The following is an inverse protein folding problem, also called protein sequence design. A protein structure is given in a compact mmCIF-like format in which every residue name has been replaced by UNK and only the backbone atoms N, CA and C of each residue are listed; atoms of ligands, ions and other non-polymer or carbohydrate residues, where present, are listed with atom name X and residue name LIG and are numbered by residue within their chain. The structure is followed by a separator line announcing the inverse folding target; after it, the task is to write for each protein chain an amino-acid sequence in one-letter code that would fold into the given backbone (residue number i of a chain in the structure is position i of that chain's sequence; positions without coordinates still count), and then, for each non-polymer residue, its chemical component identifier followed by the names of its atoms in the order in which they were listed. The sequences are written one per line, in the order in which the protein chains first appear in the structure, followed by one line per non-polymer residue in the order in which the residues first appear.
data_IF_529234271875
#
_entry.id   IF_529234271875
#
_cell.length_a   1.000
_cell.length_b   1.000
_cell.length_c   1.000
_cell.angle_alpha   90.00
_cell.angle_beta   90.00
_cell.angle_gamma   90.00
#
_symmetry.space_group_name_H-M   'P 1'
#
loop_
_entity.id
_entity.type
_entity.pdbx_description
1 polymer ?
#
# COMPACT_ATOMS: atom_id res chain seq x y z
N UNK A 1 -5.76 -5.63 -26.14
CA UNK A 1 -4.84 -5.13 -24.91
C UNK A 1 -5.70 -5.00 -23.69
N UNK A 2 -4.98 -6.64 -23.56
CA UNK A 2 -5.26 -6.95 -21.80
C UNK A 2 -4.19 -6.94 -20.93
N UNK A 3 -3.47 -5.95 -21.06
CA UNK A 3 -2.36 -5.54 -20.25
C UNK A 3 -3.44 -5.72 -18.72
N UNK A 4 -3.48 -6.58 -18.23
CA UNK A 4 -3.53 -6.70 -16.77
C UNK A 4 -2.70 -6.31 -15.87
N UNK A 5 -2.23 -4.82 -15.56
CA UNK A 5 -1.96 -4.13 -14.61
C UNK A 5 -2.42 -4.53 -13.33
N UNK A 6 -1.77 -5.04 -12.70
CA UNK A 6 -2.17 -5.56 -11.45
C UNK A 6 -2.10 -4.29 -10.58
N UNK A 7 -3.20 -3.62 -10.85
CA UNK A 7 -3.52 -2.53 -9.93
C UNK A 7 -3.31 -2.44 -8.25
N UNK A 8 -2.09 -2.55 -7.90
CA UNK A 8 -1.53 -3.27 -6.58
C UNK A 8 -2.38 -2.30 -5.84
N UNK A 9 -3.22 -2.44 -5.13
CA UNK A 9 -4.26 -1.39 -3.53
C UNK A 9 -4.00 -1.76 -2.46
N UNK A 10 -3.10 -0.66 -2.01
CA UNK A 10 -2.25 -0.76 -0.68
C UNK A 10 -2.96 0.47 0.13
N UNK A 11 -2.83 -0.06 1.24
CA UNK A 11 -3.34 0.54 2.34
C UNK A 11 -1.99 1.25 3.35
N UNK A 12 -1.78 2.65 3.30
CA UNK A 12 -0.91 3.02 3.92
C UNK A 12 -1.10 3.35 5.25
N UNK A 13 -0.49 3.36 6.13
CA UNK A 13 -0.87 3.57 7.49
C UNK A 13 0.66 4.11 8.24
N UNK A 14 0.68 5.43 8.37
CA UNK A 14 1.92 5.96 9.24
C UNK A 14 1.60 5.86 10.70
N UNK A 15 2.58 4.89 11.46
CA UNK A 15 2.33 4.97 12.89
C UNK A 15 3.05 6.09 13.60
N UNK A 16 3.70 5.53 14.80
CA UNK A 16 4.40 6.51 15.64
C UNK A 16 6.02 6.61 14.76
N UNK A 17 7.12 5.74 15.01
CA UNK A 17 8.32 6.02 14.51
C UNK A 17 8.35 5.38 13.08
N UNK A 18 6.88 4.09 12.98
CA UNK A 18 7.18 2.52 11.66
C UNK A 18 6.06 3.53 10.45
N UNK A 19 6.22 2.81 9.25
CA UNK A 19 5.21 3.25 8.32
C UNK A 19 4.76 1.61 8.11
N UNK A 20 3.49 1.22 8.24
CA UNK A 20 2.73 0.21 7.82
C UNK A 20 2.13 0.13 6.43
N UNK A 21 1.84 -0.56 5.85
CA UNK A 21 1.65 -1.10 4.70
C UNK A 21 0.56 -2.22 4.62
N UNK A 22 -0.74 -2.77 4.56
CA UNK A 22 -1.39 -4.04 3.97
C UNK A 22 -1.90 -3.75 2.90
N UNK A 23 -1.66 -4.78 1.93
CA UNK A 23 -1.61 -5.49 0.64
C UNK A 23 -3.48 -5.81 0.58
N UNK A 24 -4.43 -5.12 -0.37
CA UNK A 24 -5.97 -5.44 -0.54
C UNK A 24 -6.07 -5.94 -1.55
N UNK A 25 -7.08 -6.22 -2.11
CA UNK A 25 -7.51 -7.21 -3.99
C UNK A 25 -8.06 -6.22 -4.18
N UNK A 26 -8.37 -5.45 -4.26
CA UNK A 26 -9.46 -4.24 -4.31
C UNK A 26 -9.80 -3.42 -3.77
N UNK A 27 -10.24 -1.83 -4.29
CA UNK A 27 -10.83 -0.65 -3.61
C UNK A 27 -12.40 -1.10 -2.90
N UNK A 28 -12.25 -1.55 -3.73
CA UNK A 28 -14.24 -2.12 -3.78
C UNK A 28 -14.37 -2.41 -2.40
N UNK A 29 -13.62 -3.88 -2.19
CA UNK A 29 -13.62 -4.71 -0.58
C UNK A 29 -13.38 -3.77 0.25
N UNK A 30 -12.59 -2.97 0.16
CA UNK A 30 -12.26 -2.33 1.71
C UNK A 30 -13.48 -1.02 2.06
N UNK A 31 -14.02 -0.22 0.80
CA UNK A 31 -15.38 -0.12 0.99
C UNK A 31 -16.53 -0.53 1.52
N UNK A 32 -16.61 -1.73 1.13
CA UNK A 32 -17.12 -2.75 1.18
C UNK A 32 -17.25 -3.60 2.72
N UNK A 33 -15.96 -3.31 3.24
CA UNK A 33 -15.63 -3.30 4.40
C UNK A 33 -15.91 -2.53 5.48
N UNK A 34 -15.79 -1.57 4.72
CA UNK A 34 -15.94 0.19 6.09
C UNK A 34 -17.27 -0.17 5.97
N UNK A 35 -18.40 -0.28 5.48
CA UNK A 35 -19.82 -0.56 4.86
C UNK A 35 -20.04 -1.24 6.38
N UNK A 36 -19.54 -2.38 5.71
CA UNK A 36 -19.99 -4.24 6.68
C UNK A 36 -18.83 -4.55 7.00
N UNK A 37 -18.40 -4.30 8.58
CA UNK A 37 -16.95 -4.92 9.87
C UNK A 37 -17.44 -6.50 9.66
N UNK A 38 -18.68 -7.21 9.10
CA UNK A 38 -18.54 -8.72 9.69
C UNK A 38 -18.11 -9.87 8.64
N UNK A 39 -17.72 -8.95 7.67
CA UNK A 39 -16.56 -9.58 6.62
C UNK A 39 -14.99 -9.83 6.90
N UNK A 40 -15.17 -10.93 6.70
CA UNK A 40 -13.61 -11.82 7.43
C UNK A 40 -12.53 -10.68 6.66
N UNK A 41 -11.38 -10.21 7.69
CA UNK A 41 -10.26 -9.36 6.70
C UNK A 41 -9.87 -10.29 5.91
N UNK A 42 -9.34 -11.60 6.10
CA UNK A 42 -8.81 -12.79 4.59
C UNK A 42 -9.28 -12.60 3.65
N UNK A 43 -11.21 -11.82 3.52
CA UNK A 43 -11.64 -11.89 2.28
C UNK A 43 -11.27 -10.19 1.73
N UNK A 44 -10.78 -9.48 2.50
CA UNK A 44 -10.30 -8.16 1.90
C UNK A 44 -9.07 -7.72 1.67
N UNK A 45 -8.09 -8.34 2.31
CA UNK A 45 -6.79 -8.22 2.44
C UNK A 45 -5.72 -9.91 0.97
N UNK A 46 -5.09 -9.33 0.46
CA UNK A 46 -4.76 -10.30 -0.54
C UNK A 46 -3.56 -10.95 0.11
N UNK A 47 -3.19 -10.37 1.56
CA UNK A 47 -1.78 -11.19 2.12
C UNK A 47 -2.54 -10.71 3.78
N UNK A 48 -2.36 -11.91 4.47
CA UNK A 48 -2.77 -11.57 5.73
C UNK A 48 -1.47 -11.42 6.07
N UNK A 49 -0.78 -10.46 6.24
CA UNK A 49 0.80 -9.85 6.56
C UNK A 49 0.64 -8.53 6.64
N UNK A 50 1.44 -7.79 7.53
CA UNK A 50 1.38 -6.37 7.58
C UNK A 50 2.61 -6.20 7.37
N UNK A 51 3.51 -5.21 6.23
CA UNK A 51 4.34 -4.82 5.80
C UNK A 51 4.92 -3.75 6.63
N UNK A 52 6.58 -3.56 6.90
CA UNK A 52 6.79 -1.83 7.16
C UNK A 52 7.88 -1.57 6.31
N UNK A 53 8.03 -0.23 5.77
CA UNK A 53 8.89 0.39 5.48
C UNK A 53 10.27 0.74 6.00
N UNK A 54 11.08 0.13 5.72
CA UNK A 54 12.74 0.12 6.33
C UNK A 54 13.32 1.87 5.91
N UNK A 55 13.05 1.98 5.08
CA UNK A 55 13.33 3.22 4.59
C UNK A 55 12.06 4.69 4.15
N UNK A 56 12.46 5.69 4.99
CA UNK A 56 11.44 6.85 4.65
C UNK A 56 11.20 7.12 2.78
N UNK A 57 10.34 6.66 2.79
CA UNK A 57 10.09 6.55 1.19
C UNK A 57 8.96 5.83 0.58
N UNK A 58 8.33 6.16 -0.41
CA UNK A 58 7.11 5.51 -0.58
C UNK A 58 7.64 4.01 -1.74
N UNK A 59 8.88 4.12 -2.14
CA UNK A 59 9.37 3.28 -2.59
C UNK A 59 10.36 1.95 -2.02
N UNK A 60 10.54 1.88 -1.37
CA UNK A 60 11.62 1.29 0.34
C UNK A 60 11.33 -0.09 -0.23
N UNK A 61 11.79 -0.94 0.08
CA UNK A 61 11.69 -2.44 0.30
C UNK A 61 10.55 -2.85 1.81
N UNK A 62 9.66 -3.13 1.12
CA UNK A 62 8.31 -3.64 2.00
C UNK A 62 8.96 -4.79 2.76
N UNK A 63 9.07 -5.40 3.90
CA UNK A 63 9.34 -6.17 5.09
C UNK A 63 8.52 -6.30 5.54
N UNK A 64 8.05 -7.53 6.42
CA UNK A 64 6.79 -8.07 7.65
C UNK A 64 7.11 -7.49 8.44
N UNK A 65 6.44 -7.31 9.42
CA UNK A 65 6.50 -6.27 10.33
C UNK A 65 6.59 -7.34 11.26
N UNK A 66 8.22 -7.27 12.20
CA UNK A 66 7.74 -8.01 13.61
C UNK A 66 7.14 -8.14 14.37
N UNK A 67 6.61 -9.28 15.60
CA UNK A 67 5.34 -9.18 16.11
C UNK A 67 6.51 -8.14 17.62
N UNK A 68 7.38 -8.08 17.41
CA UNK A 68 7.97 -7.02 18.99
C UNK A 68 7.85 -5.66 18.01
N UNK A 69 7.86 -5.04 17.03
CA UNK A 69 7.47 -4.20 16.13
C UNK A 69 5.93 -3.34 16.35
N UNK A 70 5.29 -4.66 16.02
CA UNK A 70 3.90 -4.27 15.98
C UNK A 70 3.52 -3.87 17.30
N UNK A 71 3.94 -5.18 18.47
CA UNK A 71 3.45 -4.88 19.74
C UNK A 71 4.27 -3.16 20.22
N UNK A 72 5.00 -2.83 20.11
CA UNK A 72 5.31 -1.33 20.43
C UNK A 72 4.66 -0.09 19.88
N UNK A 73 4.48 -0.29 18.34
CA UNK A 73 3.84 0.73 17.84
C UNK A 73 2.65 0.32 17.85
N UNK A 74 1.25 -0.37 18.12
CA UNK A 74 0.27 -0.84 18.20
C UNK A 74 -0.35 -1.16 19.65
N UNK A 75 0.61 -1.60 20.61
CA UNK A 75 0.39 -2.14 22.08
C UNK A 75 -0.26 -3.45 21.93
N UNK A 76 -0.51 -4.17 20.59
CA UNK A 76 -1.27 -5.20 20.41
C UNK A 76 -0.20 -6.35 19.34
N UNK A 77 0.20 -7.20 19.67
CA UNK A 77 0.95 -8.41 18.35
C UNK A 77 -0.19 -9.23 17.52
N UNK A 78 -1.74 -9.04 18.09
CA UNK A 78 -2.79 -9.18 16.93
C UNK A 78 -2.59 -8.98 15.75
N UNK A 79 -2.37 -9.52 14.70
CA UNK A 79 -2.58 -9.16 13.39
C UNK A 79 -3.66 -8.38 12.98
N UNK A 80 -5.11 -8.87 12.97
CA UNK A 80 -6.04 -8.92 12.83
C UNK A 80 -6.61 -7.34 13.64
N UNK A 81 -6.21 -7.42 14.77
CA UNK A 81 -6.99 -6.31 15.28
C UNK A 81 -6.23 -5.09 14.38
N UNK A 82 -4.89 -5.40 13.95
CA UNK A 82 -3.86 -3.95 13.87
C UNK A 82 -4.36 -3.84 12.26
N UNK A 83 -4.73 -5.15 11.56
CA UNK A 83 -5.29 -4.83 10.12
C UNK A 83 -6.25 -4.48 10.36
N UNK A 84 -7.13 -4.71 11.05
CA UNK A 84 -8.85 -3.88 11.11
C UNK A 84 -8.56 -1.97 11.69
N UNK A 85 -7.18 -1.75 12.35
CA UNK A 85 -6.54 -0.49 12.69
C UNK A 85 -6.11 0.59 11.04
N UNK A 86 -5.54 -0.66 10.61
CA UNK A 86 -4.80 0.42 9.44
C UNK A 86 -6.23 0.30 8.05
N UNK A 87 -7.03 -0.52 8.05
CA UNK A 87 -7.90 -0.70 6.90
C UNK A 87 -8.98 0.50 7.40
N UNK A 88 -9.22 1.12 8.84
CA UNK A 88 -9.93 2.31 9.05
C UNK A 88 -9.03 3.66 9.19
N UNK A 89 -8.18 3.27 9.81
CA UNK A 89 -6.92 4.54 9.84
C UNK A 89 -6.37 4.75 8.51
N UNK A 90 -5.75 3.58 7.77
CA UNK A 90 -5.12 4.17 6.80
C UNK A 90 -5.23 4.63 5.56
N UNK A 91 -4.38 5.16 4.51
CA UNK A 91 -4.68 6.05 3.37
C UNK A 91 -4.60 4.79 2.38
N UNK A 92 -5.94 4.72 1.48
CA UNK A 92 -6.20 4.03 0.46
C UNK A 92 -5.22 4.59 -0.69
N UNK A 93 -4.27 3.68 -1.35
CA UNK A 93 -3.23 4.04 -2.48
C UNK A 93 -3.93 2.89 -3.71
N UNK A 94 -4.49 3.76 -4.61
CA UNK A 94 -4.92 2.55 -5.51
C UNK A 94 -3.93 2.72 -6.82
N UNK A 95 -3.13 3.50 -6.50
CA UNK A 95 -2.12 3.81 -7.74
C UNK A 95 -0.89 4.08 -7.20
N UNK A 96 -0.25 2.42 -6.75
CA UNK A 96 1.51 2.56 -7.35
C UNK A 96 2.14 2.55 -8.37
N UNK A 97 2.18 3.77 -9.10
CA UNK A 97 2.62 4.31 -10.25
C UNK A 97 4.16 4.09 -9.88
N UNK A 98 4.44 2.84 -10.14
CA UNK A 98 6.19 2.55 -9.99
C UNK A 98 6.97 3.61 -11.64
N UNK A 99 5.73 4.00 -12.33
CA UNK A 99 6.19 4.43 -13.64
C UNK A 99 6.25 6.16 -12.92
N UNK A 100 8.17 6.12 -12.88
CA UNK A 100 8.17 7.39 -13.37
C UNK A 100 7.96 8.03 -14.59
N UNK A 101 6.74 8.28 -14.60
CA UNK A 101 6.58 9.00 -16.16
C UNK A 101 7.95 10.28 -16.43
N UNK A 102 8.93 9.65 -17.01
CA UNK A 102 9.74 10.34 -17.64
C UNK A 102 9.51 10.70 -18.54
N UNK A 103 8.06 11.92 -18.61
CA UNK A 103 7.71 12.92 -19.64
C UNK A 103 8.72 13.96 -19.08
N UNK A 104 10.00 14.14 -19.48
CA UNK A 104 11.23 15.10 -19.26
C UNK A 104 12.01 14.59 -21.27
N UNK A 105 11.78 14.22 -21.73
CA UNK A 105 12.18 14.84 -23.10
C UNK A 105 12.19 15.75 -23.62
N UNK A 106 12.20 17.15 -23.14
CA UNK A 106 12.81 17.64 -23.76
C UNK A 106 13.60 18.15 -25.23
N UNK A 107 13.68 17.05 -25.75
CA UNK A 107 14.02 17.07 -27.11
C UNK A 107 13.29 17.63 -28.22
N UNK A 108 13.05 19.02 -28.13
CA UNK A 108 12.80 20.29 -29.04
C UNK A 108 13.99 20.85 -30.00
N UNK A 109 14.74 19.89 -30.90
CA UNK A 109 16.08 19.91 -31.73
C UNK A 109 15.87 19.46 -32.67
N UNK A 110 14.78 20.01 -33.76
CA UNK A 110 15.24 20.15 -34.82
C UNK A 110 16.36 20.94 -35.39
N UNK A 111 17.28 19.61 -35.60
CA UNK A 111 18.61 19.96 -36.35
C UNK A 111 18.29 19.60 -37.50
N UNK A 112 18.60 20.18 -38.89
CA UNK A 112 17.93 19.57 -39.96
C UNK A 112 17.53 21.16 -40.88
N UNK A 113 17.66 21.92 -42.04
CA UNK A 113 18.52 21.64 -42.58
C UNK A 113 17.78 22.18 -44.05
N UNK A 114 18.47 23.45 -44.29
CA UNK A 114 19.13 23.83 -45.36
C UNK A 114 19.53 25.36 -46.15
#
# INVERSE_FOLDING_TARGET
MARGEAKQTRIYFKGKENEFVVFVDNPEAVETWKADQTTPLVQVVKAFEIFVTQRHGTQGQLLVASNALLDEEFGTNDQEEIIRAILGNGLLQEKWDAERQGSRNDSIGPRGGH
#
